data_IF_071306667263
#
_entry.id   IF_071306667263
#
_cell.length_a   1.000
_cell.length_b   1.000
_cell.length_c   1.000
_cell.angle_alpha   90.00
_cell.angle_beta   90.00
_cell.angle_gamma   90.00
#
_symmetry.space_group_name_H-M   'P 1'
#
loop_
_entity.id
_entity.type
_entity.pdbx_description
1 polymer ?
#
# COMPACT_ATOMS: atom_id res chain seq x y z
N UNK A 1 -52.34 -11.88 16.54
CA UNK A 1 -50.71 -10.78 16.73
C UNK A 1 -50.25 -11.38 16.04
N UNK A 2 -49.25 -10.11 15.22
CA UNK A 2 -48.34 -10.08 14.25
C UNK A 2 -46.94 -10.05 14.65
N UNK A 3 -46.33 -11.09 15.24
CA UNK A 3 -44.87 -11.39 15.63
C UNK A 3 -43.68 -10.85 14.77
N UNK A 4 -43.55 -8.97 14.99
CA UNK A 4 -42.45 -8.45 14.27
C UNK A 4 -40.92 -9.25 14.67
N UNK A 5 -40.67 -9.74 13.88
CA UNK A 5 -39.43 -10.49 14.04
C UNK A 5 -38.09 -9.26 13.40
N UNK A 6 -37.59 -8.61 14.53
CA UNK A 6 -36.80 -8.03 14.83
C UNK A 6 -35.26 -8.79 14.02
N UNK A 7 -34.88 -8.81 12.66
CA UNK A 7 -33.90 -9.06 12.14
C UNK A 7 -32.73 -8.39 12.58
N UNK A 8 -31.84 -8.91 13.74
CA UNK A 8 -30.59 -8.32 13.49
C UNK A 8 -29.62 -8.23 12.83
N UNK A 9 -29.18 -7.34 11.89
CA UNK A 9 -28.49 -7.50 10.54
C UNK A 9 -27.41 -6.98 11.52
N UNK A 10 -26.34 -8.05 11.85
CA UNK A 10 -25.29 -8.01 12.26
C UNK A 10 -24.43 -7.27 10.72
N UNK A 11 -24.60 -6.01 10.78
CA UNK A 11 -23.38 -5.04 10.39
C UNK A 11 -21.98 -5.83 10.88
N UNK A 12 -21.25 -6.21 9.96
CA UNK A 12 -19.90 -6.67 10.24
C UNK A 12 -18.88 -5.27 10.30
N UNK A 13 -18.23 -4.76 11.70
CA UNK A 13 -17.88 -3.49 11.57
C UNK A 13 -16.57 -3.67 10.64
N UNK A 14 -16.40 -3.17 9.53
CA UNK A 14 -15.15 -3.30 8.40
C UNK A 14 -13.66 -2.32 9.76
N UNK A 15 -13.58 -3.31 10.21
CA UNK A 15 -12.03 -3.01 10.98
C UNK A 15 -11.34 -2.80 10.14
N UNK A 16 -11.31 -1.81 9.32
CA UNK A 16 -10.38 -1.58 8.22
C UNK A 16 -8.80 -1.64 8.97
N UNK A 17 -7.84 -2.13 8.51
CA UNK A 17 -6.88 -2.61 9.03
C UNK A 17 -5.82 -1.37 8.99
N UNK A 18 -5.65 -0.15 9.62
CA UNK A 18 -5.43 0.64 10.01
C UNK A 18 -3.61 0.98 9.42
N UNK A 19 -3.63 1.78 8.92
CA UNK A 19 -2.39 2.17 7.97
C UNK A 19 -1.21 1.97 9.14
N UNK A 20 -0.35 1.46 8.39
CA UNK A 20 1.33 1.48 9.37
C UNK A 20 1.96 2.89 9.50
N UNK A 21 1.70 3.80 8.61
CA UNK A 21 2.21 4.92 8.85
C UNK A 21 1.49 5.88 8.95
N UNK A 22 0.13 5.87 9.54
CA UNK A 22 -0.57 6.65 10.07
C UNK A 22 -0.25 8.08 10.59
N UNK A 23 0.59 8.25 11.59
CA UNK A 23 1.66 9.09 12.58
C UNK A 23 2.38 9.46 11.78
N UNK A 24 2.72 9.25 10.12
CA UNK A 24 3.56 10.11 9.36
C UNK A 24 3.08 10.99 8.92
N UNK A 25 3.78 12.36 8.92
CA UNK A 25 3.49 13.44 8.20
C UNK A 25 4.24 12.83 6.51
N UNK A 26 3.43 13.26 5.79
CA UNK A 26 3.30 13.10 4.54
C UNK A 26 2.66 14.65 3.64
N UNK A 27 4.01 15.03 3.18
CA UNK A 27 3.49 16.47 2.50
C UNK A 27 3.61 16.23 0.43
N UNK A 28 3.48 14.99 0.26
CA UNK A 28 3.25 14.96 -1.49
C UNK A 28 1.88 15.35 -1.33
N UNK A 29 1.63 16.13 -2.75
CA UNK A 29 0.48 16.14 -3.36
C UNK A 29 -0.59 14.93 -3.24
N UNK A 30 -2.01 14.88 -2.46
CA UNK A 30 -2.98 13.97 -2.73
C UNK A 30 -2.90 13.53 -3.77
N UNK A 31 -3.07 14.14 -5.15
CA UNK A 31 -3.26 13.17 -6.37
C UNK A 31 -2.41 12.85 -6.87
N UNK A 32 -1.13 12.54 -6.53
CA UNK A 32 -0.01 11.89 -6.79
C UNK A 32 0.55 10.89 -5.80
N UNK A 33 0.45 11.01 -4.92
CA UNK A 33 0.49 10.02 -3.81
C UNK A 33 -0.09 8.53 -3.82
N UNK A 34 1.01 7.86 -3.26
CA UNK A 34 0.65 5.96 -3.54
C UNK A 34 0.37 5.91 -2.40
N UNK A 35 -0.77 5.21 -1.96
CA UNK A 35 -1.21 5.33 -0.50
C UNK A 35 -0.85 3.62 0.09
N UNK A 36 -0.67 3.50 1.08
CA UNK A 36 -0.72 1.91 1.58
C UNK A 36 -1.59 1.02 0.90
N UNK A 37 -3.31 1.19 0.66
CA UNK A 37 -3.80 0.58 0.11
C UNK A 37 -3.88 0.33 -1.52
N UNK A 38 -2.74 1.12 -2.06
CA UNK A 38 -2.29 0.83 -3.47
C UNK A 38 -1.20 -0.54 -3.71
N UNK A 39 -0.53 -0.65 -2.13
CA UNK A 39 0.57 -1.63 -2.25
C UNK A 39 -0.11 -2.80 -1.88
N UNK A 40 -1.02 -3.61 -2.82
CA UNK A 40 -1.29 -4.49 -2.75
C UNK A 40 -0.58 -6.11 -3.32
N UNK A 41 -0.81 -7.38 -3.32
CA UNK A 41 -0.04 -8.51 -4.15
C UNK A 41 -0.52 -8.32 -5.47
N UNK A 42 -2.17 -7.86 -5.52
CA UNK A 42 -2.33 -7.99 -6.95
C UNK A 42 -1.70 -6.93 -7.80
N UNK A 43 -1.94 -5.44 -7.34
CA UNK A 43 -1.10 -4.63 -8.14
C UNK A 43 0.80 -4.42 -8.16
N UNK A 44 1.09 -5.23 -7.38
CA UNK A 44 2.14 -5.54 -7.65
C UNK A 44 2.37 -6.68 -8.96
N UNK A 45 1.82 -8.04 -8.68
CA UNK A 45 1.98 -8.51 -9.87
C UNK A 45 1.16 -8.23 -11.20
N UNK A 46 0.56 -6.89 -11.38
CA UNK A 46 -0.04 -6.18 -12.12
C UNK A 46 1.03 -5.39 -12.75
N UNK A 47 2.07 -4.76 -12.26
CA UNK A 47 2.91 -3.98 -12.18
C UNK A 47 4.02 -4.20 -12.77
N UNK A 48 4.46 -6.01 -12.40
CA UNK A 48 5.49 -6.51 -13.04
C UNK A 48 5.30 -7.17 -14.17
N UNK A 49 3.96 -7.93 -14.78
CA UNK A 49 3.43 -7.99 -15.97
C UNK A 49 3.49 -6.49 -16.90
N UNK A 50 3.59 -5.63 -16.24
CA UNK A 50 3.20 -4.58 -17.70
C UNK A 50 4.52 -3.80 -17.43
N UNK A 51 5.43 -4.45 -16.46
CA UNK A 51 7.19 -4.21 -17.03
C UNK A 51 7.69 -4.92 -17.99
N UNK A 52 7.18 -6.22 -18.26
CA UNK A 52 7.30 -7.47 -19.27
C UNK A 52 6.92 -6.66 -20.54
N UNK A 53 5.82 -6.31 -20.53
CA UNK A 53 4.67 -6.15 -21.44
C UNK A 53 5.71 -4.32 -22.05
N UNK A 54 6.46 -3.35 -21.34
CA UNK A 54 6.96 -2.57 -22.00
C UNK A 54 8.78 -3.02 -22.29
N UNK A 55 8.91 -3.61 -21.66
CA UNK A 55 10.50 -4.46 -22.53
C UNK A 55 10.41 -5.28 -23.66
N UNK A 56 8.79 -5.76 -24.21
CA UNK A 56 8.32 -6.94 -25.09
C UNK A 56 8.48 -5.74 -26.47
N UNK A 57 7.60 -4.71 -25.78
CA UNK A 57 7.28 -3.73 -26.64
C UNK A 57 8.31 -2.44 -27.53
N UNK A 58 9.15 -2.36 -26.34
CA UNK A 58 10.37 -1.43 -26.80
C UNK A 58 9.48 0.46 -26.46
N UNK A 59 8.52 0.25 -26.22
CA UNK A 59 7.63 1.99 -26.12
C UNK A 59 7.18 1.81 -25.01
N UNK A 60 7.73 2.86 -24.32
CA UNK A 60 7.18 3.04 -23.07
C UNK A 60 7.93 5.24 -22.81
N UNK A 61 6.60 5.69 -21.97
CA UNK A 61 7.50 7.10 -21.22
C UNK A 61 7.97 6.43 -20.34
N UNK A 62 9.13 7.22 -20.09
CA UNK A 62 10.11 7.43 -18.99
C UNK A 62 9.63 7.24 -17.70
N UNK A 63 8.43 7.55 -17.49
CA UNK A 63 8.00 7.47 -15.91
C UNK A 63 7.71 6.32 -16.02
N UNK A 64 6.93 5.66 -16.91
CA UNK A 64 6.14 4.33 -16.28
C UNK A 64 6.93 3.22 -16.14
N UNK A 65 7.79 2.59 -16.14
CA UNK A 65 9.42 1.65 -15.71
C UNK A 65 9.20 1.87 -14.21
N UNK A 66 9.30 3.53 -13.94
CA UNK A 66 9.57 3.91 -12.43
C UNK A 66 8.38 4.08 -11.79
N UNK A 67 7.12 4.36 -12.30
CA UNK A 67 5.85 3.96 -11.48
C UNK A 67 5.67 2.60 -11.11
N UNK A 68 5.96 2.06 -12.07
CA UNK A 68 5.75 0.41 -11.99
C UNK A 68 6.33 -0.33 -10.67
N UNK A 69 7.78 0.56 -10.83
CA UNK A 69 9.20 -0.52 -10.09
C UNK A 69 8.41 0.29 -8.18
N UNK A 70 7.63 1.12 -8.45
CA UNK A 70 7.39 1.94 -6.94
C UNK A 70 6.38 0.96 -6.68
N UNK A 71 5.52 0.80 -7.35
CA UNK A 71 4.43 -0.30 -6.36
C UNK A 71 4.86 -2.01 -6.02
N UNK A 72 5.82 -2.07 -7.11
CA UNK A 72 6.30 -3.88 -6.76
C UNK A 72 7.17 -3.46 -5.40
N UNK A 73 7.98 -2.35 -5.23
CA UNK A 73 8.77 -2.23 -4.24
C UNK A 73 8.15 -1.80 -3.21
N UNK A 74 7.29 -0.86 -2.96
CA UNK A 74 6.49 -0.49 -2.01
C UNK A 74 5.63 -1.65 -1.28
N UNK A 75 5.08 -2.47 -2.35
CA UNK A 75 4.63 -3.85 -1.89
C UNK A 75 5.60 -4.53 -0.79
N UNK A 76 6.69 -5.26 -1.82
CA UNK A 76 7.59 -5.47 -0.87
C UNK A 76 8.16 -5.10 0.69
N UNK A 77 8.50 -3.98 0.56
CA UNK A 77 8.22 -2.86 1.86
C UNK A 77 7.35 -3.59 2.83
N UNK A 78 5.79 -2.82 2.45
CA UNK A 78 4.83 -3.13 3.13
C UNK A 78 4.91 -4.71 3.72
N UNK A 79 5.24 -5.49 2.91
CA UNK A 79 5.03 -7.21 3.34
C UNK A 79 6.10 -7.45 4.91
N UNK A 80 7.33 -6.77 4.64
CA UNK A 80 8.30 -6.86 5.84
C UNK A 80 8.04 -6.20 6.87
N UNK A 81 7.30 -5.00 6.25
CA UNK A 81 7.07 -3.99 7.73
C UNK A 81 5.92 -5.28 8.48
N UNK A 82 5.00 -5.53 7.98
CA UNK A 82 3.63 -6.53 8.08
C UNK A 82 4.20 -7.99 9.16
N UNK A 83 5.45 -8.56 8.37
CA UNK A 83 5.94 -9.83 8.91
C UNK A 83 6.90 -9.32 10.13
N UNK A 84 7.68 -8.19 10.29
CA UNK A 84 8.20 -7.53 11.21
C UNK A 84 7.48 -7.33 12.86
N UNK A 85 6.15 -7.18 12.09
CA UNK A 85 4.97 -6.73 13.35
C UNK A 85 4.26 -7.74 13.92
N UNK A 86 4.32 -9.00 13.05
CA UNK A 86 3.52 -10.58 13.38
C UNK A 86 4.66 -11.30 14.19
N UNK A 87 5.53 -11.02 13.55
CA UNK A 87 6.96 -11.47 14.92
C UNK A 87 7.35 -10.90 15.77
N UNK A 88 6.86 -9.85 16.21
CA UNK A 88 7.21 -8.99 17.64
C UNK A 88 5.73 -8.82 18.42
N UNK A 89 4.64 -8.99 18.58
CA UNK A 89 3.97 -8.85 18.93
C UNK A 89 3.72 -7.50 19.74
N UNK A 90 3.50 -6.88 20.48
CA UNK A 90 2.99 -5.83 21.36
C UNK A 90 4.53 -5.05 21.83
N UNK A 91 5.52 -5.15 20.91
CA UNK A 91 6.86 -3.74 20.80
C UNK A 91 6.27 -3.19 20.36
N UNK A 92 6.83 -1.77 20.79
CA UNK A 92 6.59 -0.35 19.70
C UNK A 92 6.75 -1.04 18.22
N UNK A 93 5.84 -0.89 17.73
CA UNK A 93 5.66 -1.40 16.14
C UNK A 93 6.69 -0.26 15.19
N UNK A 94 6.48 0.81 15.52
CA UNK A 94 7.26 1.70 14.82
C UNK A 94 8.78 1.99 14.86
N UNK A 95 9.48 1.34 16.18
CA UNK A 95 10.85 1.09 16.35
C UNK A 95 11.60 -0.20 15.42
N UNK A 96 10.62 -1.00 14.61
CA UNK A 96 10.76 -1.69 14.51
C UNK A 96 11.70 -1.49 12.90
N UNK A 97 12.73 -1.56 11.98
CA UNK A 97 14.09 -0.98 11.36
C UNK A 97 12.41 -1.23 9.61
N UNK A 98 12.23 -2.08 9.61
CA UNK A 98 11.31 -2.71 8.29
C UNK A 98 10.45 -1.64 8.30
N UNK A 99 9.49 -1.45 9.53
CA UNK A 99 8.40 -0.57 9.74
C UNK A 99 8.90 1.03 8.92
N UNK A 100 9.85 1.35 9.95
CA UNK A 100 10.92 2.68 9.32
C UNK A 100 11.10 2.97 8.00
N UNK A 101 11.26 1.47 7.78
CA UNK A 101 11.85 1.58 6.18
C UNK A 101 10.69 2.11 5.26
N UNK A 102 9.38 0.93 5.25
CA UNK A 102 8.29 0.94 4.72
C UNK A 102 8.04 2.62 4.90
N UNK A 103 7.59 3.49 5.98
CA UNK A 103 7.24 4.81 6.28
C UNK A 103 7.62 5.60 5.68
N UNK A 104 9.30 5.36 5.63
CA UNK A 104 9.86 6.75 4.57
C UNK A 104 9.71 6.64 3.92
N UNK A 105 9.94 5.24 3.02
CA UNK A 105 9.01 5.08 1.39
C UNK A 105 7.85 5.93 1.20
N UNK A 106 7.19 5.05 2.01
CA UNK A 106 5.78 6.11 1.77
C UNK A 106 5.65 7.94 1.73
N UNK A 107 6.46 7.88 2.98
CA UNK A 107 6.47 9.71 2.68
C UNK A 107 7.74 10.09 1.48
N UNK A 108 8.39 9.68 1.37
CA UNK A 108 9.72 10.44 0.44
C UNK A 108 9.53 10.02 -0.97
N UNK A 109 9.15 8.65 -1.33
CA UNK A 109 9.11 8.33 -2.49
C UNK A 109 7.94 7.53 -3.27
N UNK A 110 6.72 7.24 -2.59
CA UNK A 110 5.49 6.52 -2.80
C UNK A 110 4.34 8.00 -3.81
N UNK A 111 5.53 8.00 -4.54
CA UNK A 111 4.22 9.20 -5.77
C UNK A 111 4.57 9.21 -6.84
N UNK A 112 3.71 8.80 -7.67
CA UNK A 112 3.35 8.80 -9.38
C UNK A 112 4.43 10.44 -9.78
N UNK A 113 5.12 9.65 -10.69
CA UNK A 113 5.47 10.55 -11.79
C UNK A 113 4.59 11.13 -13.02
N UNK A 114 5.00 11.90 -13.77
CA UNK A 114 3.78 12.32 -14.95
C UNK A 114 2.33 12.36 -14.79
N UNK A 115 2.06 12.47 -13.11
CA UNK A 115 0.69 13.25 -13.31
C UNK A 115 1.02 14.36 -12.95
N UNK A 116 0.43 15.62 -13.26
CA UNK A 116 0.58 17.38 -12.99
C UNK A 116 -0.64 17.59 -13.78
#
# INVERSE_FOLDING_TARGET
MKTFALLLMILPSLVGAADICIDWENNTEPEIKISEADLTKEAAYKAQKAIGELIESGKFEWYQPKNLQKIIYGYLLKKRALNAIELRGNKEIKSLHDVKRFCHFIIEDAFYYGRS
#
